data_IF_798509372351
#
_entry.id   IF_798509372351
#
_cell.length_a   1.000
_cell.length_b   1.000
_cell.length_c   1.000
_cell.angle_alpha   90.00
_cell.angle_beta   90.00
_cell.angle_gamma   90.00
#
_symmetry.space_group_name_H-M   'P 1'
#
loop_
_entity.id
_entity.type
_entity.pdbx_description
1 polymer ?
#
# COMPACT_ATOMS: atom_id res chain seq x y z
N UNK A 1 -20.58 13.95 -21.96
CA UNK A 1 -20.23 13.59 -20.37
C UNK A 1 -19.90 11.67 -19.89
N UNK A 2 -20.38 11.04 -20.50
CA UNK A 2 -20.65 9.46 -20.39
C UNK A 2 -19.26 8.99 -20.04
N UNK A 3 -19.01 9.35 -21.39
CA UNK A 3 -17.44 8.35 -22.14
C UNK A 3 -16.42 9.02 -21.23
N UNK A 4 -16.53 10.39 -20.42
CA UNK A 4 -15.11 10.34 -19.72
C UNK A 4 -14.77 9.72 -18.42
N UNK A 5 -16.48 9.81 -17.58
CA UNK A 5 -16.26 8.74 -16.37
C UNK A 5 -15.66 7.39 -16.71
N UNK A 6 -16.54 7.16 -17.52
CA UNK A 6 -15.91 5.33 -17.89
C UNK A 6 -14.64 5.14 -17.53
N UNK A 7 -13.84 5.96 -18.74
CA UNK A 7 -12.25 6.32 -18.90
C UNK A 7 -12.01 6.10 -17.28
N UNK A 8 -12.20 7.02 -16.88
CA UNK A 8 -11.75 7.52 -15.05
C UNK A 8 -12.17 5.78 -14.32
N UNK A 9 -13.15 5.38 -14.34
CA UNK A 9 -13.92 4.46 -13.91
C UNK A 9 -12.51 3.09 -14.16
N UNK A 10 -12.74 3.00 -15.37
CA UNK A 10 -11.71 1.73 -15.67
C UNK A 10 -10.09 2.48 -15.32
N UNK A 11 -9.80 3.23 -15.70
CA UNK A 11 -8.47 3.51 -14.68
C UNK A 11 -8.00 3.12 -13.47
N UNK A 12 -9.02 3.80 -12.91
CA UNK A 12 -8.94 3.48 -11.45
C UNK A 12 -8.93 1.87 -10.99
N UNK A 13 -9.84 1.05 -11.39
CA UNK A 13 -10.02 -0.54 -11.84
C UNK A 13 -8.51 -0.88 -12.05
N UNK A 14 -8.17 -0.16 -13.19
CA UNK A 14 -6.38 -0.69 -13.27
C UNK A 14 -5.28 -0.64 -12.24
N UNK A 15 -5.64 0.54 -11.58
CA UNK A 15 -4.73 0.84 -10.36
C UNK A 15 -4.78 0.00 -8.99
N UNK A 16 -6.20 0.15 -8.48
CA UNK A 16 -6.89 -0.86 -7.72
C UNK A 16 -6.03 -2.24 -7.97
N UNK A 17 -6.01 -3.20 -9.14
CA UNK A 17 -5.51 -4.36 -9.40
C UNK A 17 -4.16 -4.30 -9.34
N UNK A 18 -3.30 -3.50 -9.83
CA UNK A 18 -2.02 -3.05 -9.56
C UNK A 18 -1.78 -2.77 -7.96
N UNK A 19 -2.63 -2.52 -6.98
CA UNK A 19 -2.55 -2.72 -5.56
C UNK A 19 -3.20 -4.16 -5.20
N UNK A 20 -2.91 -5.04 -5.82
CA UNK A 20 -3.14 -5.95 -5.21
C UNK A 20 -4.61 -6.24 -4.44
N UNK A 21 -5.70 -5.26 -4.80
CA UNK A 21 -6.94 -5.87 -4.52
C UNK A 21 -7.49 -7.22 -5.82
N UNK A 22 -8.73 -7.75 -5.02
CA UNK A 22 -9.33 -8.55 -6.03
C UNK A 22 -10.23 -7.86 -6.75
N UNK A 23 -10.60 -8.86 -7.95
CA UNK A 23 -11.31 -8.07 -9.30
C UNK A 23 -12.42 -7.11 -8.83
N UNK A 24 -13.28 -7.97 -7.92
CA UNK A 24 -14.79 -7.44 -7.26
C UNK A 24 -14.39 -6.18 -6.45
N UNK A 25 -13.35 -6.13 -5.75
CA UNK A 25 -13.09 -5.22 -4.73
C UNK A 25 -13.26 -4.09 -5.93
N UNK A 26 -11.91 -3.66 -6.46
CA UNK A 26 -11.69 -2.99 -7.46
C UNK A 26 -12.68 -2.46 -8.20
N UNK A 27 -13.67 -3.43 -8.78
CA UNK A 27 -14.69 -2.55 -9.49
C UNK A 27 -15.75 -2.23 -8.27
N UNK A 28 -15.72 -2.30 -7.46
CA UNK A 28 -16.98 -1.84 -6.47
C UNK A 28 -16.16 -0.54 -5.99
N UNK A 29 -14.45 -0.07 -5.87
CA UNK A 29 -14.14 0.84 -5.43
C UNK A 29 -13.65 1.77 -6.41
N UNK A 30 -13.79 1.27 -7.72
CA UNK A 30 -13.41 1.92 -9.09
C UNK A 30 -15.18 2.89 -9.32
N UNK A 31 -16.30 2.51 -8.50
CA UNK A 31 -17.19 3.35 -8.80
C UNK A 31 -18.04 2.69 -10.05
N UNK A 32 -18.33 1.38 -10.16
CA UNK A 32 -18.80 0.42 -11.04
C UNK A 32 -19.80 0.42 -10.34
N UNK A 33 -20.71 0.81 -10.68
CA UNK A 33 -22.61 0.93 -9.67
C UNK A 33 -23.21 -0.53 -9.56
N UNK A 34 -24.06 -0.53 -8.85
CA UNK A 34 -25.15 -1.83 -8.21
C UNK A 34 -25.10 -2.41 -9.34
N UNK A 35 -24.16 -3.63 -9.74
CA UNK A 35 -24.08 -4.77 -10.40
C UNK A 35 -23.15 -5.77 -9.74
N UNK A 36 -23.38 -6.76 -11.06
CA UNK A 36 -22.88 -7.73 -10.53
C UNK A 36 -21.05 -7.71 -10.96
N UNK A 37 -20.30 -7.80 -9.53
CA UNK A 37 -18.74 -7.41 -9.61
C UNK A 37 -18.16 -8.34 -10.16
N UNK A 38 -18.47 -9.38 -10.33
CA UNK A 38 -18.03 -10.49 -10.66
C UNK A 38 -17.63 -10.73 -12.77
N UNK A 39 -19.01 -10.31 -13.01
CA UNK A 39 -19.24 -10.41 -14.75
C UNK A 39 -18.39 -8.99 -14.76
N UNK A 40 -18.48 -7.98 -14.12
CA UNK A 40 -18.07 -6.69 -14.51
C UNK A 40 -16.49 -6.60 -14.64
N UNK A 41 -15.85 -7.23 -13.67
CA UNK A 41 -14.05 -7.64 -13.61
C UNK A 41 -14.03 -8.43 -14.52
N UNK A 42 -14.52 -9.58 -14.88
CA UNK A 42 -14.57 -10.66 -15.99
C UNK A 42 -14.62 -9.74 -17.18
N UNK A 43 -15.14 -8.69 -17.62
CA UNK A 43 -15.35 -8.24 -19.30
C UNK A 43 -14.42 -6.75 -18.84
N UNK A 44 -14.17 -6.58 -17.90
CA UNK A 44 -12.77 -5.88 -17.83
C UNK A 44 -11.44 -6.33 -18.05
N UNK A 45 -11.46 -7.71 -17.41
CA UNK A 45 -10.09 -8.47 -17.49
C UNK A 45 -10.48 -9.03 -18.75
N UNK A 46 -11.42 -9.15 -19.54
CA UNK A 46 -11.45 -9.53 -21.44
C UNK A 46 -10.76 -8.84 -21.72
N UNK A 47 -10.63 -7.31 -21.95
CA UNK A 47 -10.23 -5.98 -22.61
C UNK A 47 -8.27 -6.53 -22.01
N UNK A 48 -7.78 -6.51 -23.34
CA UNK A 48 -6.28 -6.36 -23.46
C UNK A 48 -5.32 -5.12 -23.47
N UNK A 49 -6.23 -4.34 -23.33
CA UNK A 49 -5.80 -2.86 -23.23
C UNK A 49 -5.71 -2.61 -21.47
N UNK A 50 -6.93 -3.18 -21.00
CA UNK A 50 -6.57 -3.23 -19.29
C UNK A 50 -5.75 -3.90 -18.66
N UNK A 51 -5.64 -5.15 -19.36
CA UNK A 51 -4.68 -6.42 -18.91
C UNK A 51 -3.25 -5.48 -19.12
N UNK A 52 -2.72 -5.18 -20.54
CA UNK A 52 -2.02 -4.15 -20.29
C UNK A 52 -1.29 -3.04 -19.42
N UNK A 53 -2.41 -2.17 -18.72
CA UNK A 53 -2.44 -1.40 -18.24
C UNK A 53 -1.55 -1.87 -16.85
N UNK A 54 -2.23 -2.85 -16.65
CA UNK A 54 -2.46 -3.01 -15.24
C UNK A 54 -0.96 -3.99 -14.99
N UNK A 55 -0.31 -4.54 -15.99
CA UNK A 55 1.15 -5.22 -15.62
C UNK A 55 1.96 -3.77 -16.24
N UNK A 56 1.56 -2.78 -16.69
CA UNK A 56 2.61 -1.81 -16.60
C UNK A 56 2.26 -1.02 -15.08
N UNK A 57 1.24 -0.95 -14.57
CA UNK A 57 0.85 -0.84 -13.23
C UNK A 57 1.46 -1.39 -12.72
N UNK A 58 1.85 -2.38 -12.20
CA UNK A 58 1.94 -3.60 -11.28
C UNK A 58 3.94 -3.16 -11.34
N UNK A 59 4.20 -3.20 -12.79
CA UNK A 59 5.65 -2.97 -13.19
C UNK A 59 6.19 -1.11 -12.27
N UNK A 60 5.14 -0.73 -12.50
CA UNK A 60 5.63 0.29 -12.41
C UNK A 60 5.67 1.09 -10.45
N UNK A 61 4.53 0.27 -9.85
CA UNK A 61 4.62 0.19 -8.69
C UNK A 61 5.78 -0.79 -8.18
N UNK A 62 5.65 -1.91 -8.74
CA UNK A 62 6.69 -2.82 -8.21
C UNK A 62 8.33 -2.29 -8.33
N UNK A 63 8.51 -1.00 -9.36
CA UNK A 63 9.45 0.06 -8.91
C UNK A 63 9.67 0.91 -7.91
N UNK A 64 8.36 0.69 -7.13
CA UNK A 64 8.48 0.84 -5.39
C UNK A 64 9.13 -0.35 -4.67
N UNK A 65 10.33 -0.05 -4.31
CA UNK A 65 10.51 -1.27 -3.65
C UNK A 65 9.62 -1.64 -2.56
N UNK A 66 9.62 -3.16 -2.22
CA UNK A 66 8.77 -3.24 -1.33
C UNK A 66 8.97 -2.83 0.48
N UNK A 67 10.04 -2.35 0.61
CA UNK A 67 10.50 -1.69 1.52
C UNK A 67 9.71 -0.17 1.73
N UNK A 68 9.37 0.61 0.68
CA UNK A 68 8.70 2.16 0.23
C UNK A 68 7.41 1.84 0.50
N UNK A 69 7.06 0.36 -0.07
CA UNK A 69 5.45 -0.07 0.50
C UNK A 69 5.07 0.00 1.66
N UNK A 70 6.12 -0.57 2.61
CA UNK A 70 6.37 -1.06 4.54
C UNK A 70 6.44 0.28 4.60
N UNK A 71 7.27 1.19 4.42
CA UNK A 71 7.16 2.31 4.92
C UNK A 71 5.77 3.31 4.94
N UNK A 72 5.32 3.04 3.58
CA UNK A 72 4.12 4.18 3.56
C UNK A 72 3.10 3.34 4.04
N UNK A 73 2.93 2.01 4.72
CA UNK A 73 2.06 1.57 5.14
C UNK A 73 2.02 1.85 7.04
N UNK A 74 3.76 1.89 7.24
CA UNK A 74 4.07 2.00 8.72
C UNK A 74 3.99 4.13 8.65
N UNK A 75 4.50 4.73 8.34
CA UNK A 75 4.13 6.21 8.37
C UNK A 75 2.33 5.83 8.36
N UNK A 76 1.59 5.78 7.72
CA UNK A 76 -0.12 5.84 7.98
C UNK A 76 -0.01 4.77 9.42
N UNK A 77 -0.10 3.91 9.85
CA UNK A 77 0.17 3.61 11.17
C UNK A 77 0.27 4.75 12.26
N UNK A 78 1.85 4.79 12.20
CA UNK A 78 2.32 5.77 12.79
C UNK A 78 1.65 7.75 13.02
N UNK A 79 1.32 7.60 12.01
CA UNK A 79 1.19 9.39 11.97
C UNK A 79 -0.62 9.56 11.68
N UNK A 80 -1.06 8.56 10.80
CA UNK A 80 -2.50 8.58 9.97
C UNK A 80 -3.56 9.17 11.33
N UNK A 81 -4.59 9.58 10.79
CA UNK A 81 -6.01 9.78 11.64
C UNK A 81 -6.55 8.39 12.08
N UNK A 82 -7.51 7.99 12.88
CA UNK A 82 -8.50 6.89 13.05
C UNK A 82 -9.56 7.66 12.75
N UNK A 83 -10.34 8.69 12.07
CA UNK A 83 -11.77 9.39 11.98
C UNK A 83 -12.61 8.50 11.03
N UNK A 84 -11.76 7.57 10.04
CA UNK A 84 -12.21 6.95 9.14
C UNK A 84 -13.04 6.06 9.82
N UNK A 85 -12.67 5.30 11.12
CA UNK A 85 -13.30 4.05 11.84
C UNK A 85 -14.73 4.78 12.66
N UNK A 86 -14.67 6.05 12.66
CA UNK A 86 -15.99 6.70 13.26
C UNK A 86 -17.64 6.51 12.30
N UNK A 87 -17.25 5.61 11.05
CA UNK A 87 -18.52 5.35 10.83
C UNK A 87 -19.06 3.89 11.21
N UNK A 88 -18.18 3.44 11.99
CA UNK A 88 -19.03 2.41 12.91
C UNK A 88 -19.47 3.26 14.26
N UNK A 89 -19.36 3.99 14.56
CA UNK A 89 -20.50 4.80 15.74
C UNK A 89 -22.02 4.97 15.58
N UNK A 90 -22.20 4.67 13.74
CA UNK A 90 -23.55 5.22 13.30
C UNK A 90 -24.31 3.67 13.67
N UNK A 91 -25.89 3.91 13.44
CA UNK A 91 -26.41 2.76 14.27
C UNK A 91 -26.92 1.86 12.92
N UNK A 92 -26.28 1.28 11.72
CA UNK A 92 -26.96 0.98 10.74
C UNK A 92 -25.29 -0.01 10.27
N UNK A 93 -25.57 -1.17 9.83
CA UNK A 93 -24.65 -2.59 9.58
C UNK A 93 -24.23 -2.05 7.93
N UNK A 94 -24.72 -1.59 7.40
CA UNK A 94 -24.11 0.04 6.04
C UNK A 94 -22.69 0.86 6.73
N UNK A 95 -22.35 1.30 7.41
CA UNK A 95 -21.55 1.87 7.81
C UNK A 95 -20.18 1.01 7.55
N UNK A 96 -19.87 -0.26 7.68
CA UNK A 96 -18.77 -1.12 7.91
C UNK A 96 -18.20 -1.41 6.57
N UNK A 97 -19.18 -1.10 5.40
CA UNK A 97 -18.42 -1.18 4.20
C UNK A 97 -17.77 -0.05 3.93
N UNK A 98 -18.00 0.97 4.14
CA UNK A 98 -17.74 2.41 4.09
C UNK A 98 -16.61 2.74 5.19
N UNK A 99 -16.30 2.07 6.41
CA UNK A 99 -15.31 2.84 7.48
C UNK A 99 -13.92 2.16 6.90
N UNK A 100 -12.62 3.01 6.87
CA UNK A 100 -11.72 2.93 6.67
C UNK A 100 -10.87 2.46 7.87
N UNK A 101 -11.10 0.98 7.84
CA UNK A 101 -10.13 0.17 8.89
C UNK A 101 -9.13 -0.47 8.90
N UNK A 102 -8.19 0.66 8.29
CA UNK A 102 -6.04 0.15 8.25
C UNK A 102 -5.79 0.41 9.22
N UNK A 103 -6.01 0.94 10.44
CA UNK A 103 -5.75 1.00 11.85
C UNK A 103 -5.87 0.12 12.91
N UNK A 104 -7.14 -0.41 12.65
CA UNK A 104 -8.21 -1.88 12.92
C UNK A 104 -7.02 -2.89 12.73
N UNK A 105 -6.88 -3.62 14.21
CA UNK A 105 -5.47 -4.91 14.42
C UNK A 105 -6.86 -5.45 14.46
N UNK A 106 -7.76 -5.77 15.34
CA UNK A 106 -9.14 -6.67 15.51
C UNK A 106 -10.70 -5.67 16.15
N UNK A 107 -11.21 -6.28 15.15
CA UNK A 107 -12.76 -6.02 15.43
C UNK A 107 -13.87 -7.17 16.29
N UNK A 108 -14.58 -6.82 16.96
CA UNK A 108 -15.35 -7.49 18.23
C UNK A 108 -16.66 -6.52 18.16
N UNK A 109 -17.84 -7.61 18.25
CA UNK A 109 -19.44 -7.18 18.64
C UNK A 109 -19.64 -8.31 19.88
N UNK A 110 -19.33 -7.71 21.09
CA UNK A 110 -19.72 -9.11 22.11
C UNK A 110 -21.24 -8.99 22.70
N UNK A 111 -21.54 -9.83 23.12
CA UNK A 111 -22.76 -10.20 23.15
C UNK A 111 -24.03 -9.40 24.12
N UNK A 112 -23.15 -8.46 24.50
CA UNK A 112 -23.56 -6.89 25.61
C UNK A 112 -23.86 -5.91 24.13
N UNK A 113 -23.89 -6.37 22.96
CA UNK A 113 -24.13 -4.96 22.22
C UNK A 113 -22.32 -4.11 22.83
N UNK A 114 -22.66 -3.27 21.22
CA UNK A 114 -21.40 -2.22 21.13
C UNK A 114 -20.31 -3.00 20.37
N UNK A 115 -18.90 -1.96 20.20
CA UNK A 115 -18.30 -2.58 19.49
C UNK A 115 -16.93 -2.11 19.73
N UNK A 116 -16.19 -3.23 20.25
CA UNK A 116 -14.93 -3.38 20.46
C UNK A 116 -13.88 -3.65 19.00
N UNK A 117 -12.75 -2.33 19.29
CA UNK A 117 -12.01 -2.02 18.29
C UNK A 117 -10.27 -2.24 19.11
N UNK A 118 -9.81 -2.98 18.85
CA UNK A 118 -8.25 -3.10 19.11
C UNK A 118 -7.23 -2.14 17.70
N UNK A 119 -6.68 -1.29 18.15
CA UNK A 119 -5.67 -0.59 17.15
C UNK A 119 -4.00 -1.20 17.02
N UNK A 120 -3.98 -1.26 15.81
CA UNK A 120 -2.04 -1.39 15.62
C UNK A 120 -1.24 -0.37 16.66
N UNK A 121 -0.17 -0.78 17.07
CA UNK A 121 0.38 -0.23 17.94
C UNK A 121 1.47 1.46 16.78
N UNK A 122 1.10 2.36 17.42
CA UNK A 122 1.41 3.38 16.98
C UNK A 122 3.53 3.58 17.05
N UNK A 123 3.50 3.49 18.50
CA UNK A 123 5.05 3.21 18.93
C UNK A 123 5.97 2.16 18.11
N UNK A 124 5.20 0.97 17.84
CA UNK A 124 5.87 -0.22 17.16
C UNK A 124 6.27 0.20 15.52
N UNK A 125 5.28 1.00 14.87
CA UNK A 125 5.21 1.65 13.68
C UNK A 125 6.65 2.59 13.53
N UNK A 126 6.54 3.63 14.37
CA UNK A 126 7.49 4.49 14.42
C UNK A 126 8.74 3.78 14.70
N UNK A 127 8.90 2.61 15.53
CA UNK A 127 10.12 2.57 15.44
C UNK A 127 10.85 1.36 14.53
N UNK A 128 9.87 0.61 13.99
CA UNK A 128 9.94 -0.49 12.64
C UNK A 128 10.50 1.16 11.57
N UNK A 129 9.81 2.36 11.32
CA UNK A 129 10.29 3.06 10.94
C UNK A 129 12.01 3.95 10.71
N UNK A 130 12.07 4.03 12.33
CA UNK A 130 13.60 4.06 12.69
C UNK A 130 14.73 3.16 12.05
N UNK A 131 14.30 2.19 12.17
CA UNK A 131 15.27 0.86 11.90
C UNK A 131 15.33 0.76 9.98
N UNK A 132 14.16 1.42 9.81
CA UNK A 132 14.27 1.62 8.19
C UNK A 132 15.22 2.40 7.40
N UNK A 133 15.40 3.83 8.11
CA UNK A 133 15.86 5.01 8.27
C UNK A 133 17.57 4.53 8.45
N UNK A 134 17.56 3.77 9.69
CA UNK A 134 18.92 3.41 9.38
C UNK A 134 19.85 2.09 8.62
N UNK A 135 18.99 1.64 7.24
CA UNK A 135 19.08 0.93 6.36
C UNK A 135 19.90 1.74 5.60
N UNK A 136 20.03 2.93 5.33
CA UNK A 136 20.90 3.66 4.31
C UNK A 136 22.66 3.43 4.37
N UNK A 137 22.86 2.49 3.75
CA UNK A 137 24.03 2.09 3.93
C UNK A 137 25.11 3.12 3.23
N UNK A 138 24.21 4.14 2.60
CA UNK A 138 25.72 4.57 1.49
C UNK A 138 26.70 5.34 2.34
N UNK A 139 27.06 5.43 3.78
CA UNK A 139 27.96 6.47 3.95
C UNK A 139 28.93 5.00 5.00
N UNK A 140 29.06 4.02 5.50
CA UNK A 140 29.49 2.86 6.00
C UNK A 140 29.82 2.14 5.09
N UNK A 141 29.19 2.13 3.89
CA UNK A 141 29.75 1.48 2.95
C UNK A 141 30.71 2.04 1.49
N UNK A 142 30.32 3.29 1.96
CA UNK A 142 30.91 4.06 1.20
C UNK A 142 32.84 4.54 1.61
N UNK A 143 32.04 4.39 3.00
CA UNK A 143 33.35 4.76 3.87
C UNK A 143 34.63 3.23 3.97
N UNK A 144 33.75 2.32 3.72
CA UNK A 144 34.93 0.90 4.25
C UNK A 144 35.54 0.70 2.71
N UNK A 145 34.64 1.21 1.60
CA UNK A 145 34.88 1.10 0.19
C UNK A 145 36.18 1.74 0.04
N UNK A 146 36.06 2.93 0.78
CA UNK A 146 37.38 4.20 0.22
C UNK A 146 38.63 3.62 1.13
N UNK A 147 38.17 3.29 2.19
CA UNK A 147 39.22 2.85 2.95
C UNK A 147 39.95 1.62 2.33
N UNK A 148 39.43 0.62 2.11
CA UNK A 148 39.77 -0.35 1.30
C UNK A 148 40.47 -0.14 -0.33
N UNK A 149 40.46 0.83 -1.11
CA UNK A 149 41.02 1.82 -1.94
C UNK A 149 42.23 2.17 -2.03
N UNK A 150 41.83 3.13 -0.42
CA UNK A 150 43.31 3.69 -0.31
C UNK A 150 44.48 2.90 0.17
N UNK A 151 43.96 1.50 0.84
CA UNK A 151 45.09 0.75 1.66
C UNK A 151 45.45 0.07 0.41
N UNK A 152 44.86 -0.31 -0.92
CA UNK A 152 45.79 -0.98 -1.78
C UNK A 152 46.53 0.11 -2.72
N UNK A 153 46.20 1.24 -2.47
CA UNK A 153 46.97 2.44 -3.35
C UNK A 153 48.43 2.27 -2.67
N UNK A 154 48.13 2.18 -1.31
CA UNK A 154 49.72 2.86 -0.58
C UNK A 154 50.73 0.80 -0.71
N UNK A 155 50.02 -0.06 -0.98
CA UNK A 155 50.68 -1.29 -1.38
C UNK A 155 51.51 -1.37 -2.75
N UNK A 156 50.77 -0.80 -3.56
CA UNK A 156 51.12 -0.75 -4.95
C UNK A 156 51.86 0.51 -5.15
N UNK A 157 51.98 1.06 -4.30
CA UNK A 157 53.36 2.39 -4.39
C UNK A 157 54.80 2.09 -3.55
N UNK A 158 54.78 0.78 -2.49
CA UNK A 158 56.06 -0.14 -2.57
C UNK A 158 56.49 -0.36 -3.46
N UNK A 159 56.22 -1.23 -4.24
CA UNK A 159 56.23 -2.22 -5.76
C UNK A 159 57.25 -1.27 -6.87
N UNK A 160 56.91 0.03 -7.12
CA UNK A 160 57.65 0.84 -8.05
C UNK A 160 58.62 1.44 -7.74
#
# INVERSE_FOLDING_TARGET
>A
MKQSDEAKRRELFCIFMARGFSPEESVRRAGYGAGDCGRQSAALLGDAKVRRRISRLMKDLCCRAPEQTARAGLERLALGDVGGVLALLGDEETFIRDADLFHVAELRRPKGGGIELKFYDRLRALSLLAEMGAGGDGAAGSLLSALEKSARAVGSAEDA
#
